data_IF_956946447279
#
_entry.id   IF_956946447279
#
_cell.length_a   1.000
_cell.length_b   1.000
_cell.length_c   1.000
_cell.angle_alpha   90.00
_cell.angle_beta   90.00
_cell.angle_gamma   90.00
#
_symmetry.space_group_name_H-M   'P 1'
#
loop_
_entity.id
_entity.type
_entity.pdbx_description
1 polymer ?
#
# COMPACT_ATOMS: atom_id res chain seq x y z
N UNK A 1 -40.51 3.11 -8.77
CA UNK A 1 -38.90 3.36 -9.02
C UNK A 1 -38.48 2.18 -10.69
N UNK A 2 -38.59 3.08 -11.46
CA UNK A 2 -38.37 2.35 -12.79
C UNK A 2 -37.37 1.20 -12.65
N UNK A 3 -37.69 -0.19 -13.19
CA UNK A 3 -36.59 -1.23 -12.97
C UNK A 3 -35.00 -1.19 -13.16
N UNK A 4 -35.03 -0.13 -14.69
CA UNK A 4 -33.74 0.31 -14.97
C UNK A 4 -33.25 1.12 -14.18
N UNK A 5 -33.63 2.35 -13.44
CA UNK A 5 -33.51 2.89 -12.41
C UNK A 5 -32.63 2.16 -11.62
N UNK A 6 -33.00 1.07 -11.01
CA UNK A 6 -32.88 0.29 -9.40
C UNK A 6 -31.32 -0.73 -9.61
N UNK A 7 -31.38 -0.88 -10.90
CA UNK A 7 -30.46 -1.73 -11.81
C UNK A 7 -28.92 -1.02 -11.71
N UNK A 8 -29.40 0.55 -12.03
CA UNK A 8 -28.24 1.22 -12.39
C UNK A 8 -27.97 2.16 -10.72
N UNK A 9 -28.52 2.51 -10.44
CA UNK A 9 -28.20 2.46 -8.49
C UNK A 9 -27.29 1.06 -7.82
N UNK A 10 -28.09 0.20 -8.28
CA UNK A 10 -27.41 -1.54 -7.51
C UNK A 10 -25.51 -1.65 -8.00
N UNK A 11 -25.67 -1.23 -9.30
CA UNK A 11 -24.19 -1.23 -9.73
C UNK A 11 -22.97 -0.22 -9.71
N UNK A 12 -23.74 0.79 -9.83
CA UNK A 12 -23.06 2.08 -8.95
C UNK A 12 -22.80 1.64 -7.32
N UNK A 13 -23.30 1.39 -6.65
CA UNK A 13 -23.21 1.10 -5.34
C UNK A 13 -22.13 -0.23 -5.00
N UNK A 14 -22.36 -1.08 -6.07
CA UNK A 14 -21.09 -1.94 -5.97
C UNK A 14 -19.89 -1.60 -6.30
N UNK A 15 -20.03 -1.06 -7.78
CA UNK A 15 -18.59 -0.13 -7.96
C UNK A 15 -18.26 0.76 -7.17
N UNK A 16 -18.67 1.74 -5.92
CA UNK A 16 -18.04 2.02 -4.87
C UNK A 16 -17.49 1.93 -4.36
N UNK A 17 -18.08 0.67 -3.51
CA UNK A 17 -17.76 -0.49 -2.81
C UNK A 17 -16.01 -1.22 -3.24
N UNK A 18 -16.13 -1.40 -3.97
CA UNK A 18 -14.95 -1.95 -4.51
C UNK A 18 -13.76 -0.98 -4.58
N UNK A 19 -14.05 0.21 -5.56
CA UNK A 19 -13.12 1.27 -5.26
C UNK A 19 -12.74 1.68 -4.01
N UNK A 20 -13.45 1.89 -3.03
CA UNK A 20 -13.65 2.13 -1.35
C UNK A 20 -12.14 0.96 -1.11
N UNK A 21 -12.31 -0.31 -1.44
CA UNK A 21 -11.64 -0.68 -0.90
C UNK A 21 -9.96 -1.34 -1.64
N UNK A 22 -10.06 -0.58 -2.58
CA UNK A 22 -8.85 -0.47 -3.61
C UNK A 22 -7.64 1.01 -2.94
N UNK A 23 -8.59 1.74 -2.41
CA UNK A 23 -7.85 2.94 -2.09
C UNK A 23 -6.84 2.85 -0.99
N UNK A 24 -5.97 2.39 -0.87
CA UNK A 24 -4.44 2.43 0.13
C UNK A 24 -4.13 4.02 0.36
N UNK A 25 -4.09 4.64 1.22
CA UNK A 25 -3.82 5.91 2.22
C UNK A 25 -2.43 6.01 1.46
N UNK A 26 -1.50 6.97 1.00
CA UNK A 26 0.18 7.38 1.08
C UNK A 26 0.58 7.31 2.45
N UNK A 27 -0.23 7.55 3.37
CA UNK A 27 0.42 7.73 4.44
C UNK A 27 0.55 6.40 5.16
N UNK A 28 2.10 6.32 5.56
CA UNK A 28 2.56 5.03 6.52
C UNK A 28 1.37 5.12 7.70
N UNK A 29 1.23 4.08 8.06
CA UNK A 29 0.11 3.24 9.05
C UNK A 29 0.51 4.06 9.95
N UNK A 30 0.09 4.96 11.41
CA UNK A 30 0.91 5.31 12.58
C UNK A 30 1.33 3.67 13.28
N UNK A 31 2.73 3.56 13.86
CA UNK A 31 2.95 2.08 14.57
C UNK A 31 2.84 2.61 15.84
N UNK A 32 3.45 1.95 16.80
CA UNK A 32 3.83 2.59 17.91
C UNK A 32 5.16 2.49 17.95
N UNK A 33 6.30 3.35 19.01
CA UNK A 33 7.39 3.36 18.76
C UNK A 33 8.02 2.14 19.05
N UNK A 34 7.93 0.98 20.06
CA UNK A 34 8.26 -0.15 20.03
C UNK A 34 8.14 -0.92 18.60
N UNK A 35 7.09 -1.05 17.75
CA UNK A 35 7.12 -1.59 16.80
C UNK A 35 7.89 -0.79 15.30
N UNK A 36 7.87 0.54 15.67
CA UNK A 36 9.32 1.29 14.45
C UNK A 36 10.23 1.29 14.66
N UNK A 37 10.22 1.12 16.04
CA UNK A 37 12.34 0.77 16.33
C UNK A 37 12.44 -0.90 15.94
N UNK A 38 11.53 -1.88 15.54
CA UNK A 38 11.82 -3.09 15.08
C UNK A 38 11.65 -2.91 13.73
N UNK A 39 10.79 -2.31 12.77
CA UNK A 39 10.94 -2.05 11.21
C UNK A 39 12.54 -1.53 11.13
N UNK A 40 12.65 -0.62 11.95
CA UNK A 40 13.68 -0.03 11.79
C UNK A 40 15.18 -0.74 11.83
N UNK A 41 15.30 -1.20 12.59
CA UNK A 41 15.99 -2.50 12.77
C UNK A 41 16.13 -3.17 11.98
N UNK A 42 15.04 -3.88 11.27
CA UNK A 42 14.95 -5.30 10.20
C UNK A 42 15.03 -4.16 8.83
N UNK A 43 14.70 -2.99 8.54
CA UNK A 43 15.20 -2.20 7.96
C UNK A 43 16.71 -2.29 7.31
N UNK A 44 17.18 -1.63 8.41
CA UNK A 44 18.71 -1.29 8.78
C UNK A 44 19.72 -2.68 8.32
N UNK A 45 19.13 -3.91 8.90
CA UNK A 45 19.70 -5.22 8.56
C UNK A 45 19.73 -5.53 7.28
N UNK A 46 18.19 -5.33 6.22
CA UNK A 46 18.34 -5.60 5.03
C UNK A 46 19.27 -4.49 4.00
N UNK A 47 19.21 -3.33 4.18
CA UNK A 47 20.21 -2.53 4.00
C UNK A 47 21.20 -2.48 3.63
N UNK A 48 22.10 -2.99 4.97
CA UNK A 48 23.31 -3.75 5.00
C UNK A 48 23.35 -4.69 4.09
N UNK A 49 22.61 -5.62 3.84
CA UNK A 49 22.50 -6.83 2.82
C UNK A 49 22.99 -6.36 1.28
N UNK A 50 22.54 -5.54 0.89
CA UNK A 50 21.93 -4.91 -0.51
C UNK A 50 23.24 -4.26 -1.08
N UNK A 51 23.99 -3.21 -0.37
CA UNK A 51 25.12 -2.04 -0.80
C UNK A 51 26.61 -3.15 -0.89
N UNK A 52 26.50 -4.62 -0.69
CA UNK A 52 27.45 -5.23 -1.37
C UNK A 52 27.62 -5.75 -2.79
N UNK A 53 26.78 -5.33 -3.71
CA UNK A 53 26.36 -5.56 -5.04
C UNK A 53 26.04 -4.55 -6.17
N UNK A 54 26.54 -2.97 -5.87
CA UNK A 54 26.97 -2.02 -6.87
C UNK A 54 28.12 -0.79 -7.21
N UNK A 55 29.27 -2.13 -7.49
CA UNK A 55 30.46 -1.26 -8.12
C UNK A 55 30.05 -1.01 -9.58
N UNK A 56 29.93 -0.14 -10.33
CA UNK A 56 29.99 0.01 -11.78
C UNK A 56 31.14 0.61 -11.71
N UNK A 57 32.29 -0.42 -11.89
CA UNK A 57 33.57 0.03 -12.26
C UNK A 57 33.58 0.58 -13.93
N UNK A 58 34.24 1.90 -14.19
CA UNK A 58 34.04 2.60 -15.16
C UNK A 58 35.54 2.00 -16.17
N UNK A 59 34.92 1.42 -17.10
CA UNK A 59 36.08 1.73 -18.28
C UNK A 59 35.47 0.96 -19.73
#
# INVERSE_FOLDING_TARGET
>A
MNRKKRINQILKTKLKKQNAKLHNSNKPRYISKAERAKMEAEQAAAEASTDESVTPSEE
#
